data_IF_604883536860
#
_entry.id   IF_604883536860
#
_cell.length_a   1.000
_cell.length_b   1.000
_cell.length_c   1.000
_cell.angle_alpha   90.00
_cell.angle_beta   90.00
_cell.angle_gamma   90.00
#
_symmetry.space_group_name_H-M   'P 1'
#
loop_
_entity.id
_entity.type
_entity.pdbx_description
1 polymer ?
#
# COMPACT_ATOMS: atom_id res chain seq x y z
N UNK A 1 -4.56 11.43 -15.39
CA UNK A 1 -5.04 10.94 -14.76
C UNK A 1 -5.03 11.79 -13.02
N UNK A 2 -6.24 11.19 -11.90
CA UNK A 2 -5.89 11.75 -10.43
C UNK A 2 -5.19 10.41 -9.75
N UNK A 3 -3.42 10.66 -9.86
CA UNK A 3 -2.73 9.61 -9.13
C UNK A 3 -3.45 9.42 -7.89
N UNK A 4 -4.12 10.13 -6.63
CA UNK A 4 -4.38 9.47 -5.40
C UNK A 4 -5.87 8.83 -5.62
N UNK A 5 -6.55 8.43 -6.80
CA UNK A 5 -7.55 7.46 -7.33
C UNK A 5 -6.88 6.50 -7.21
N UNK A 6 -6.00 6.44 -8.20
CA UNK A 6 -4.91 5.21 -8.05
C UNK A 6 -4.81 4.31 -7.42
N UNK A 7 -4.30 5.24 -6.25
CA UNK A 7 -3.20 5.05 -4.85
C UNK A 7 -4.60 4.45 -4.24
N UNK A 8 -5.57 5.10 -3.95
CA UNK A 8 -6.95 4.44 -3.25
C UNK A 8 -7.00 3.30 -3.58
N UNK A 9 -7.42 2.85 -4.64
CA UNK A 9 -7.95 2.01 -5.49
C UNK A 9 -6.34 0.70 -5.33
N UNK A 10 -5.68 0.96 -5.28
CA UNK A 10 -4.65 0.24 -5.40
C UNK A 10 -4.36 -0.54 -3.44
N UNK A 11 -4.69 0.33 -2.82
CA UNK A 11 -4.46 0.23 -1.18
C UNK A 11 -5.91 -0.37 -0.77
N UNK A 12 -6.62 -0.28 -1.43
CA UNK A 12 -8.21 -0.40 -1.02
C UNK A 12 -8.45 -1.61 -1.30
N UNK A 13 -7.96 -2.55 -2.74
CA UNK A 13 -7.89 -3.65 -3.50
C UNK A 13 -6.60 -4.50 -2.44
N UNK A 14 -5.45 -3.84 -2.09
CA UNK A 14 -4.67 -4.90 -1.44
C UNK A 14 -5.35 -5.17 0.14
N UNK A 15 -5.95 -4.30 1.21
CA UNK A 15 -6.70 -4.26 2.03
C UNK A 15 -7.49 -5.28 2.09
N UNK A 16 -8.48 -5.46 0.52
CA UNK A 16 -9.46 -6.67 0.68
C UNK A 16 -8.31 -7.84 0.56
N UNK A 17 -7.39 -8.06 0.00
CA UNK A 17 -6.86 -9.72 -0.49
C UNK A 17 -6.30 -9.50 0.72
N UNK A 18 -6.17 -9.02 1.76
CA UNK A 18 -5.03 -9.47 2.46
C UNK A 18 -5.90 -9.74 3.59
N UNK A 19 -7.26 -9.22 3.67
CA UNK A 19 -8.03 -9.48 4.51
C UNK A 19 -8.99 -11.25 4.10
N UNK A 20 -8.69 -11.46 2.93
CA UNK A 20 -9.14 -12.42 2.45
C UNK A 20 -8.53 -13.70 2.52
N UNK A 21 -7.28 -13.16 2.35
CA UNK A 21 -5.73 -14.20 2.55
C UNK A 21 -5.96 -15.32 3.30
N UNK A 22 -5.65 -14.78 4.96
CA UNK A 22 -6.26 -16.18 5.69
C UNK A 22 -7.26 -17.02 6.04
N UNK A 23 -8.70 -17.02 5.02
CA UNK A 23 -9.74 -17.62 4.40
C UNK A 23 -9.15 -18.77 3.07
N UNK A 24 -8.28 -18.18 2.60
CA UNK A 24 -8.03 -18.70 1.34
C UNK A 24 -7.11 -19.02 0.90
N UNK A 25 -5.84 -19.11 2.47
CA UNK A 25 -4.37 -19.32 2.20
C UNK A 25 -4.12 -21.38 2.76
N UNK A 26 -4.33 -22.19 1.99
CA UNK A 26 -4.63 -23.72 2.37
C UNK A 26 -3.14 -24.29 2.06
N UNK A 27 -2.98 -25.30 2.94
CA UNK A 27 -1.86 -25.95 2.90
C UNK A 27 -1.52 -26.84 1.49
N UNK A 28 -2.50 -26.76 0.62
CA UNK A 28 -2.28 -27.20 -1.01
C UNK A 28 -2.68 -25.67 -1.97
N UNK A 29 -1.81 -25.99 -3.26
CA UNK A 29 -2.67 -24.62 -3.91
C UNK A 29 -3.96 -25.12 -4.34
N UNK A 30 -5.03 -23.84 -4.12
CA UNK A 30 -5.60 -24.23 -4.75
C UNK A 30 -5.81 -22.92 -5.96
N UNK A 31 -7.29 -22.81 -6.56
CA UNK A 31 -7.68 -21.53 -7.96
C UNK A 31 -7.44 -20.55 -7.26
N UNK A 32 -8.09 -20.23 -5.85
CA UNK A 32 -8.41 -19.56 -5.36
C UNK A 32 -7.02 -18.83 -4.71
N UNK A 33 -5.83 -19.49 -4.39
CA UNK A 33 -4.50 -19.11 -3.72
C UNK A 33 -3.90 -18.71 -5.30
N UNK A 34 -3.85 -19.10 -6.57
CA UNK A 34 -3.86 -18.79 -7.65
C UNK A 34 -4.18 -16.97 -8.07
N UNK A 35 -5.68 -17.08 -8.08
CA UNK A 35 -6.03 -15.76 -8.15
C UNK A 35 -5.46 -14.61 -7.32
N UNK A 36 -5.48 -14.73 -6.21
CA UNK A 36 -4.85 -14.18 -5.06
C UNK A 36 -3.44 -13.60 -5.17
N UNK A 37 -2.60 -14.69 -5.72
CA UNK A 37 -0.91 -14.72 -6.03
C UNK A 37 -1.10 -13.33 -7.59
N UNK A 38 -1.85 -13.87 -8.25
CA UNK A 38 -1.66 -12.77 -9.73
C UNK A 38 -2.18 -11.48 -9.16
N UNK A 39 -3.45 -11.36 -8.89
CA UNK A 39 -4.10 -10.33 -8.20
C UNK A 39 -3.20 -9.36 -7.63
N UNK A 40 -2.54 -9.75 -6.22
CA UNK A 40 -1.75 -9.29 -5.48
C UNK A 40 -0.47 -9.17 -5.88
N UNK A 41 -0.20 -9.74 -6.51
CA UNK A 41 1.64 -9.78 -7.35
C UNK A 41 1.92 -8.52 -8.50
N UNK A 42 0.19 -8.46 -9.31
CA UNK A 42 0.11 -7.22 -9.64
C UNK A 42 -0.03 -5.94 -9.30
N UNK A 43 -0.90 -6.03 -8.44
CA UNK A 43 -0.84 -4.70 -7.34
C UNK A 43 0.04 -4.23 -6.39
N UNK A 44 1.12 -4.73 -6.08
CA UNK A 44 2.25 -4.96 -5.30
C UNK A 44 2.85 -3.82 -5.85
N UNK A 45 3.11 -3.65 -6.64
CA UNK A 45 4.22 -2.58 -7.62
C UNK A 45 3.54 -1.51 -8.50
N UNK A 46 2.04 -1.38 -8.42
CA UNK A 46 1.13 -0.50 -9.23
C UNK A 46 1.16 0.88 -8.13
N UNK A 47 1.60 1.04 -7.23
CA UNK A 47 1.77 2.49 -6.15
C UNK A 47 2.98 2.89 -6.57
N UNK A 48 3.79 2.28 -7.47
CA UNK A 48 5.19 3.20 -7.21
C UNK A 48 5.13 4.66 -8.41
N UNK A 49 4.59 4.46 -9.73
CA UNK A 49 4.71 5.39 -10.70
C UNK A 49 3.37 6.47 -10.24
N UNK A 50 2.01 6.57 -9.47
CA UNK A 50 1.23 7.33 -8.93
C UNK A 50 2.19 7.67 -7.59
N UNK A 51 2.43 7.26 -6.81
CA UNK A 51 3.33 7.75 -5.72
C UNK A 51 3.88 8.86 -6.23
N UNK A 52 5.38 8.65 -7.25
CA UNK A 52 6.57 9.30 -8.29
C UNK A 52 5.72 11.28 -8.66
N UNK A 53 4.45 10.20 -8.92
CA UNK A 53 3.56 11.52 -10.00
C UNK A 53 2.45 12.34 -9.32
N UNK A 54 2.44 11.85 -7.94
CA UNK A 54 1.63 12.61 -6.63
C UNK A 54 2.89 13.47 -6.05
N UNK A 55 3.91 13.27 -5.72
CA UNK A 55 4.78 13.74 -5.67
C UNK A 55 5.26 15.29 -6.92
N UNK A 56 6.13 14.43 -7.51
CA UNK A 56 5.49 15.70 -8.77
C UNK A 56 4.41 16.98 -9.27
N UNK A 57 3.23 16.37 -8.83
CA UNK A 57 2.01 17.46 -8.95
C UNK A 57 2.08 18.12 -7.75
N UNK A 58 2.49 17.55 -6.96
CA UNK A 58 2.39 18.74 -5.32
C UNK A 58 3.23 19.39 -4.96
N UNK A 59 4.95 18.82 -5.24
CA UNK A 59 5.87 19.58 -5.00
C UNK A 59 6.41 20.11 -6.15
N UNK A 60 6.45 19.99 -7.50
CA UNK A 60 6.52 20.27 -8.81
C UNK A 60 8.27 19.18 -9.09
N UNK A 61 8.88 19.52 -10.47
CA UNK A 61 9.73 18.43 -10.69
C UNK A 61 10.78 18.00 -9.99
N UNK A 62 11.77 19.36 -9.79
CA UNK A 62 12.78 19.70 -8.90
C UNK A 62 12.85 18.92 -7.84
N UNK A 63 11.84 18.97 -7.08
CA UNK A 63 11.62 18.57 -5.13
C UNK A 63 11.19 17.19 -5.52
N UNK A 64 10.55 16.42 -6.36
CA UNK A 64 9.91 15.01 -6.54
C UNK A 64 10.65 14.07 -6.21
N UNK A 65 11.92 14.32 -6.70
CA UNK A 65 12.76 12.87 -6.44
C UNK A 65 13.22 12.90 -4.78
N UNK A 66 13.70 14.06 -4.45
CA UNK A 66 14.28 13.84 -2.90
C UNK A 66 13.06 13.19 -2.26
N UNK A 67 12.24 14.05 -2.36
CA UNK A 67 10.49 13.43 -1.51
C UNK A 67 10.01 12.16 -1.71
N UNK A 68 10.19 11.56 -2.99
CA UNK A 68 9.85 10.03 -3.03
C UNK A 68 11.25 9.30 -2.40
N UNK A 69 12.38 10.00 -2.54
CA UNK A 69 13.62 8.98 -1.75
C UNK A 69 13.05 9.00 -0.27
N UNK A 70 12.59 10.30 0.09
CA UNK A 70 12.40 9.86 2.17
C UNK A 70 11.04 9.01 1.87
N UNK A 71 10.25 9.04 0.80
CA UNK A 71 9.19 8.24 0.72
C UNK A 71 9.69 6.71 0.87
N UNK A 72 10.49 6.73 0.14
CA UNK A 72 11.06 5.20 -0.14
C UNK A 72 11.91 4.67 1.29
N UNK A 73 12.41 5.77 1.73
CA UNK A 73 13.27 5.77 3.63
C UNK A 73 12.05 5.21 3.99
N UNK A 74 10.96 5.37 4.43
CA UNK A 74 9.72 5.29 5.45
C UNK A 74 9.26 4.71 5.07
N UNK A 75 9.11 3.52 3.75
CA UNK A 75 8.23 2.65 3.09
C UNK A 75 9.55 1.31 3.35
N UNK A 76 10.98 1.42 3.66
CA UNK A 76 11.67 0.37 3.96
C UNK A 76 11.55 0.12 5.27
N UNK A 77 11.38 1.37 6.25
CA UNK A 77 11.38 1.19 8.09
C UNK A 77 10.00 0.61 8.15
N UNK A 78 9.05 1.09 7.35
CA UNK A 78 7.39 0.28 7.81
C UNK A 78 7.71 -1.17 7.12
N UNK A 79 8.20 -1.56 6.52
CA UNK A 79 8.40 -2.73 5.71
C UNK A 79 9.41 -3.62 6.96
N UNK A 80 10.33 -3.31 7.70
CA UNK A 80 11.04 -3.77 8.31
C UNK A 80 10.21 -4.24 10.02
N UNK A 81 9.51 -3.02 10.17
CA UNK A 81 8.49 -3.10 11.68
C UNK A 81 7.34 -3.91 10.95
N UNK A 82 6.68 -4.35 10.04
CA UNK A 82 5.54 -5.30 9.65
C UNK A 82 6.57 -6.50 9.30
N UNK A 83 7.30 -6.48 9.23
CA UNK A 83 8.14 -8.01 8.66
C UNK A 83 8.63 -8.62 10.82
N UNK A 84 9.36 -7.65 11.29
CA UNK A 84 9.47 -7.91 12.45
C UNK A 84 8.33 -8.29 13.19
N UNK A 85 7.03 -7.65 13.44
CA UNK A 85 5.74 -7.46 13.72
C UNK A 85 4.91 -8.73 13.28
N UNK A 86 5.15 -9.56 12.18
CA UNK A 86 4.41 -10.33 11.66
C UNK A 86 5.29 -11.87 12.29
N UNK A 87 6.71 -11.93 12.37
CA UNK A 87 7.51 -12.97 12.66
C UNK A 87 7.25 -13.02 14.57
N UNK A 88 7.00 -12.22 15.11
CA UNK A 88 6.27 -11.90 16.61
C UNK A 88 4.83 -12.61 16.74
N UNK A 89 4.36 -12.03 15.94
CA UNK A 89 2.33 -12.49 16.43
C UNK A 89 3.06 -13.97 15.57
N UNK A 90 3.63 -14.53 14.67
CA UNK A 90 3.70 -15.92 14.38
C UNK A 90 4.24 -16.87 15.51
N UNK A 91 5.01 -16.03 16.07
CA UNK A 91 5.69 -16.71 17.21
C UNK A 91 4.34 -16.98 18.30
N UNK A 92 3.92 -15.74 18.63
CA UNK A 92 3.05 -15.68 19.83
C UNK A 92 1.60 -16.66 19.74
N UNK A 93 1.01 -16.70 18.22
CA UNK A 93 -0.18 -17.27 17.94
C UNK A 93 0.20 -18.61 17.19
N UNK A 94 1.11 -18.56 16.60
CA UNK A 94 1.16 -19.92 15.92
C UNK A 94 1.32 -19.84 13.99
N UNK A 95 0.55 -18.04 14.03
CA UNK A 95 -0.06 -18.00 12.72
C UNK A 95 0.15 -16.87 12.28
N UNK A 96 0.11 -16.57 10.87
CA UNK A 96 0.21 -15.16 10.46
C UNK A 96 -0.95 -13.96 10.19
N UNK A 97 -2.31 -14.74 10.97
CA UNK A 97 -3.28 -14.33 10.28
C UNK A 97 -3.65 -13.43 10.55
N UNK A 98 -3.53 -12.85 11.90
CA UNK A 98 -3.42 -11.34 12.70
C UNK A 98 -2.56 -10.36 12.28
N UNK A 99 -1.73 -10.57 11.67
CA UNK A 99 -0.68 -10.29 11.09
C UNK A 99 -1.18 -9.71 9.56
N UNK A 100 -1.74 -10.34 8.37
CA UNK A 100 -2.54 -9.83 7.81
C UNK A 100 -3.84 -9.37 7.91
N UNK A 101 -4.38 -9.20 8.96
CA UNK A 101 -5.29 -9.02 9.41
C UNK A 101 -5.43 -7.11 9.77
N UNK A 102 -4.30 -6.62 10.81
CA UNK A 102 -3.44 -5.74 10.84
C UNK A 102 -2.95 -5.13 9.72
N UNK A 103 -2.44 -5.76 8.64
CA UNK A 103 -2.00 -5.06 7.23
C UNK A 103 -3.00 -4.56 6.74
N UNK A 104 -4.12 -5.42 6.67
CA UNK A 104 -5.45 -5.21 5.40
C UNK A 104 -6.08 -4.03 6.64
N UNK A 105 -6.39 -4.15 7.43
CA UNK A 105 -6.85 -2.36 8.04
C UNK A 105 -5.59 -1.47 8.04
N UNK A 106 -4.46 -1.16 7.62
CA UNK A 106 -3.96 -0.30 7.77
C UNK A 106 -3.36 -0.06 6.10
N UNK A 107 -3.93 -0.97 4.99
CA UNK A 107 -3.90 -0.83 3.68
C UNK A 107 -5.57 0.33 3.53
N UNK A 108 -6.48 -0.29 3.91
CA UNK A 108 -7.82 0.59 4.18
C UNK A 108 -7.85 1.80 4.38
N UNK A 109 -7.05 2.30 5.84
CA UNK A 109 -6.81 3.41 6.20
C UNK A 109 -6.04 4.62 5.15
N UNK A 110 -5.10 3.53 5.10
CA UNK A 110 -3.99 4.34 4.03
C UNK A 110 -4.97 5.30 2.58
N UNK A 111 -5.97 3.95 2.64
CA UNK A 111 -6.51 4.28 1.09
C UNK A 111 -7.75 5.57 1.24
N UNK A 112 -7.87 5.82 2.45
CA UNK A 112 -8.53 6.81 2.90
C UNK A 112 -7.55 8.24 3.40
N UNK A 113 -6.43 7.76 3.65
CA UNK A 113 -5.69 9.04 3.95
C UNK A 113 -4.69 9.50 2.59
N UNK A 114 -4.74 8.68 1.66
CA UNK A 114 -4.22 8.99 0.34
C UNK A 114 -5.16 10.38 -0.30
N UNK A 115 -6.55 9.69 -0.22
CA UNK A 115 -7.43 11.16 -1.02
C UNK A 115 -7.70 12.63 -0.09
N UNK A 116 -7.01 12.43 0.94
CA UNK A 116 -7.01 14.21 1.70
C UNK A 116 -5.67 14.28 1.47
N UNK A 117 -4.22 13.86 0.74
CA UNK A 117 -3.26 14.63 0.37
C UNK A 117 -3.62 15.90 -0.69
N UNK A 118 -3.10 17.53 -0.07
CA UNK A 118 -3.81 18.27 -0.80
C UNK A 118 -4.95 18.81 -1.35
N UNK A 119 -5.94 18.35 -0.61
CA UNK A 119 -7.37 17.99 -0.62
C UNK A 119 -7.94 19.77 -0.42
N UNK A 120 -8.38 19.91 -1.40
CA UNK A 120 -9.07 21.69 -1.30
C UNK A 120 -8.02 22.73 -2.72
N UNK A 121 -6.39 22.02 -2.75
CA UNK A 121 -5.58 22.91 -3.16
C UNK A 121 -6.07 22.81 -4.83
N UNK A 122 -5.94 24.05 -5.25
CA UNK A 122 -6.35 24.41 -7.17
C UNK A 122 -4.88 23.64 -7.71
N UNK A 123 -5.01 23.15 -9.21
CA UNK A 123 -3.98 22.93 -10.12
C UNK A 123 -2.89 24.39 -10.24
N UNK A 124 -3.44 25.35 -10.16
CA UNK A 124 -2.94 26.86 -10.16
C UNK A 124 -2.04 26.63 -8.92
N UNK A 125 -2.18 26.80 -7.70
CA UNK A 125 -1.67 26.62 -6.41
C UNK A 125 -0.93 25.55 -6.78
N UNK A 126 -0.81 24.22 -7.03
CA UNK A 126 0.17 23.52 -7.66
C UNK A 126 1.58 23.71 -7.80
N UNK A 127 1.08 24.66 -8.91
CA UNK A 127 2.36 24.66 -10.27
C UNK A 127 2.97 25.98 -9.36
N UNK A 128 2.63 27.33 -8.64
CA UNK A 128 3.23 27.98 -8.07
C UNK A 128 4.69 27.56 -7.18
#
# INVERSE_FOLDING_TARGET
>A
YDPRKLLFFYYFSRGLSLFLLPSILFSSVHASTLVFVIFYGLDWVATVPPTLMLCRTILGPDRATVVYGWVFVAHQIGGSIAALGAALLKVQFGNYALAFYISAGMCLVTSYFVTQISKGSTREQLRR
#
